data_IF_157388398728
#
_entry.id   IF_157388398728
#
_cell.length_a   1.000
_cell.length_b   1.000
_cell.length_c   1.000
_cell.angle_alpha   90.00
_cell.angle_beta   90.00
_cell.angle_gamma   90.00
#
_symmetry.space_group_name_H-M   'P 1'
#
loop_
_entity.id
_entity.type
_entity.pdbx_description
1 polymer ?
#
# COMPACT_ATOMS: atom_id res chain seq x y z
N UNK A 1 -13.77 12.19 11.21
CA UNK A 1 -13.59 11.45 10.02
C UNK A 1 -14.33 12.49 9.13
N UNK A 2 -13.80 12.76 8.19
CA UNK A 2 -14.30 13.33 7.24
C UNK A 2 -14.37 12.92 5.73
N UNK A 3 -15.43 12.45 4.81
CA UNK A 3 -15.59 11.78 3.99
C UNK A 3 -16.22 12.68 2.77
N UNK A 4 -15.41 13.01 1.54
CA UNK A 4 -15.54 14.00 0.42
C UNK A 4 -15.23 13.00 -0.65
N UNK A 5 -16.08 12.96 -1.68
CA UNK A 5 -16.76 12.38 -2.93
C UNK A 5 -16.31 13.52 -3.93
N UNK A 6 -16.28 12.80 -5.44
CA UNK A 6 -15.92 13.79 -6.09
C UNK A 6 -17.68 13.81 -6.55
N UNK A 7 -17.82 15.22 -7.37
CA UNK A 7 -19.07 15.31 -7.40
C UNK A 7 -19.27 16.03 -9.35
N UNK A 8 -19.69 15.65 -9.77
CA UNK A 8 -19.80 15.62 -11.37
C UNK A 8 -20.96 16.98 -11.16
N UNK A 9 -20.79 18.06 -12.24
CA UNK A 9 -21.84 19.24 -12.22
C UNK A 9 -21.98 19.26 -13.60
N UNK A 10 -23.24 19.74 -13.99
CA UNK A 10 -23.48 19.59 -15.10
C UNK A 10 -22.44 20.80 -16.55
N UNK A 11 -21.99 22.15 -15.65
CA UNK A 11 -20.38 22.84 -16.17
C UNK A 11 -19.38 21.78 -15.44
N UNK A 12 -18.76 21.50 -17.00
CA UNK A 12 -17.47 20.88 -16.46
C UNK A 12 -16.13 21.57 -14.92
N UNK A 13 -16.55 22.96 -15.58
CA UNK A 13 -15.20 23.93 -14.90
C UNK A 13 -15.85 23.84 -13.33
N UNK A 14 -17.04 23.85 -12.82
CA UNK A 14 -17.38 23.46 -11.15
C UNK A 14 -17.06 22.19 -10.81
N UNK A 15 -17.05 20.48 -11.69
CA UNK A 15 -16.00 19.66 -11.33
C UNK A 15 -15.71 19.55 -10.27
N UNK A 16 -16.36 18.90 -8.95
CA UNK A 16 -15.15 18.19 -8.03
C UNK A 16 -14.18 16.86 -7.93
N UNK A 17 -13.38 17.12 -8.82
CA UNK A 17 -12.99 15.63 -8.96
C UNK A 17 -11.85 15.46 -7.76
N UNK A 18 -11.43 14.47 -7.69
CA UNK A 18 -10.19 13.63 -6.57
C UNK A 18 -9.39 14.43 -6.71
N UNK A 19 -8.71 14.94 -7.53
CA UNK A 19 -7.68 16.01 -7.92
C UNK A 19 -7.84 16.93 -7.30
N UNK A 20 -9.04 17.35 -7.16
CA UNK A 20 -9.48 19.19 -5.98
C UNK A 20 -9.54 18.68 -5.21
N UNK A 21 -10.06 17.08 -4.80
CA UNK A 21 -10.04 17.18 -3.30
C UNK A 21 -9.02 16.91 -2.44
N UNK A 22 -7.89 16.13 -2.92
CA UNK A 22 -6.77 15.75 -2.44
C UNK A 22 -5.78 17.48 -2.27
N UNK A 23 -6.03 18.02 -3.10
CA UNK A 23 -4.91 19.58 -2.79
C UNK A 23 -5.96 20.30 -1.16
N UNK A 24 -7.42 19.88 -1.57
CA UNK A 24 -8.11 20.82 -0.19
C UNK A 24 -8.25 20.02 0.98
N UNK A 25 -7.90 18.94 0.83
CA UNK A 25 -7.70 18.17 2.26
C UNK A 25 -6.28 18.34 2.88
N UNK A 26 -5.40 18.32 2.03
CA UNK A 26 -4.10 18.52 2.53
C UNK A 26 -3.66 19.77 3.00
N UNK A 27 -4.51 20.91 2.77
CA UNK A 27 -4.85 22.18 3.58
C UNK A 27 -5.28 21.83 4.71
N UNK A 28 -5.88 20.82 4.97
CA UNK A 28 -6.71 20.67 6.60
C UNK A 28 -6.13 19.87 7.62
N UNK A 29 -4.83 20.08 7.73
CA UNK A 29 -4.08 19.17 8.63
C UNK A 29 -4.50 17.55 8.96
N UNK A 30 -4.81 16.84 8.22
CA UNK A 30 -5.56 15.74 8.86
C UNK A 30 -4.52 15.01 9.51
N UNK A 31 -4.64 13.97 10.06
CA UNK A 31 -3.95 12.95 10.78
C UNK A 31 -3.75 11.42 9.55
N UNK A 32 -4.50 11.22 9.15
CA UNK A 32 -5.02 10.67 8.03
C UNK A 32 -5.62 10.70 6.85
N UNK A 33 -4.42 10.23 5.89
CA UNK A 33 -5.81 10.41 4.39
C UNK A 33 -5.86 9.54 3.70
N UNK A 34 -7.35 9.13 3.64
CA UNK A 34 -7.63 7.77 3.19
C UNK A 34 -7.88 8.12 1.28
N UNK A 35 -7.22 7.92 0.55
CA UNK A 35 -7.24 7.80 -1.42
C UNK A 35 -8.51 6.22 -1.32
N UNK A 36 -9.51 6.12 -1.58
CA UNK A 36 -10.39 5.21 -2.12
C UNK A 36 -9.48 4.37 -3.17
N UNK A 37 -8.89 4.89 -3.91
CA UNK A 37 -8.33 3.70 -5.16
C UNK A 37 -7.10 4.87 -5.65
N UNK A 38 -6.59 4.34 -6.35
CA UNK A 38 -5.46 4.97 -7.07
C UNK A 38 -5.59 4.94 -8.49
N UNK A 39 -5.89 5.49 -9.10
CA UNK A 39 -6.04 5.53 -10.71
C UNK A 39 -5.57 6.59 -11.72
N UNK A 40 -4.97 7.67 -11.30
CA UNK A 40 -4.10 8.91 -11.99
C UNK A 40 -3.18 9.11 -11.54
N UNK A 41 -2.70 9.84 -12.41
CA UNK A 41 -0.75 10.02 -11.94
C UNK A 41 -0.60 10.78 -10.92
N UNK A 42 -1.92 12.28 -11.07
CA UNK A 42 -1.66 12.87 -9.85
C UNK A 42 -1.63 12.37 -8.45
N UNK A 43 -3.16 11.65 -8.18
CA UNK A 43 -3.03 10.34 -6.75
C UNK A 43 -1.77 9.37 -6.57
N UNK A 44 -0.99 8.92 -7.26
CA UNK A 44 0.18 8.19 -7.54
C UNK A 44 1.21 9.55 -6.44
N UNK A 45 1.70 10.23 -7.41
CA UNK A 45 2.52 11.18 -6.96
C UNK A 45 1.97 12.48 -5.62
N UNK A 46 1.21 13.03 -6.29
CA UNK A 46 0.98 13.95 -4.73
C UNK A 46 0.37 13.39 -3.41
N UNK A 47 -0.17 11.64 -3.32
CA UNK A 47 -0.71 10.94 -2.62
C UNK A 47 0.85 11.20 -1.66
N UNK A 48 1.94 10.34 -2.53
CA UNK A 48 3.36 9.73 -2.21
C UNK A 48 3.80 11.09 -1.80
N UNK A 49 4.44 12.02 -2.03
CA UNK A 49 4.51 13.40 -1.38
C UNK A 49 3.79 13.72 -0.20
N UNK A 50 2.86 13.18 0.06
CA UNK A 50 2.28 13.81 1.16
C UNK A 50 1.99 12.82 2.09
N UNK A 51 2.67 11.46 1.78
CA UNK A 51 3.16 10.70 3.20
C UNK A 51 4.65 11.27 3.47
N UNK A 52 5.57 11.39 2.16
CA UNK A 52 6.69 11.83 2.76
C UNK A 52 7.46 12.99 3.06
N UNK A 53 5.79 13.82 3.80
CA UNK A 53 5.60 15.59 4.32
C UNK A 53 5.01 15.05 5.42
N UNK A 54 4.66 14.02 6.05
CA UNK A 54 4.44 13.00 7.07
C UNK A 54 2.80 13.14 7.70
N UNK A 55 2.00 12.93 7.30
CA UNK A 55 0.68 12.67 6.15
C UNK A 55 1.03 10.94 6.75
N UNK A 56 -0.33 10.59 7.50
CA UNK A 56 -0.31 8.84 7.19
C UNK A 56 -1.07 8.75 5.82
N UNK A 57 -1.00 8.20 5.10
CA UNK A 57 -1.45 7.89 4.26
C UNK A 57 -1.93 6.02 3.75
N UNK A 58 -3.34 5.64 3.65
CA UNK A 58 -4.02 4.77 3.01
C UNK A 58 -4.45 4.79 1.89
N UNK A 59 -4.22 4.16 1.15
CA UNK A 59 -4.68 3.79 -0.29
C UNK A 59 -5.28 2.14 -0.80
N UNK A 60 -5.60 2.22 -1.86
CA UNK A 60 -5.99 1.31 -2.59
C UNK A 60 -5.72 0.78 -4.31
N UNK A 61 -5.20 -0.17 -5.05
CA UNK A 61 -4.69 -0.36 -6.46
C UNK A 61 -4.62 -1.39 -6.91
N UNK A 62 -5.21 -1.50 -7.85
CA UNK A 62 -5.12 -2.92 -8.69
C UNK A 62 -3.43 -3.06 -9.16
N UNK A 63 -3.53 -4.55 -8.80
CA UNK A 63 -2.50 -4.91 -9.07
C UNK A 63 -2.28 -6.79 -8.69
N UNK A 64 -1.08 -7.25 -9.59
CA UNK A 64 -1.05 -8.46 -9.91
C UNK A 64 -0.52 -9.46 -8.63
N UNK A 65 0.46 -8.79 -7.65
CA UNK A 65 1.23 -9.19 -6.91
C UNK A 65 1.92 -7.88 -5.24
N UNK A 66 2.06 -8.06 -4.34
CA UNK A 66 2.46 -7.22 -3.86
C UNK A 66 3.92 -5.99 -4.13
N UNK A 67 4.29 -7.25 -4.96
CA UNK A 67 5.65 -6.31 -5.49
C UNK A 67 5.27 -5.27 -6.77
N UNK A 68 4.52 -5.88 -7.76
CA UNK A 68 4.20 -5.36 -9.23
C UNK A 68 3.35 -4.04 -8.30
N UNK A 69 2.88 -4.03 -7.50
CA UNK A 69 2.21 -2.44 -6.97
C UNK A 69 3.12 -1.33 -6.98
N UNK A 70 4.43 -1.58 -6.58
CA UNK A 70 5.68 -0.25 -6.76
C UNK A 70 5.45 0.31 -8.50
N UNK A 71 5.87 -0.79 -9.30
CA UNK A 71 5.50 -0.77 -10.70
C UNK A 71 4.37 -0.12 -11.18
N UNK A 72 3.31 -0.74 -10.45
CA UNK A 72 1.92 -0.13 -11.10
C UNK A 72 1.84 1.26 -10.71
N UNK A 73 2.30 1.81 -9.16
CA UNK A 73 2.51 2.98 -8.84
C UNK A 73 2.95 4.25 -10.12
N UNK A 74 4.35 3.91 -10.18
CA UNK A 74 5.24 3.96 -11.10
C UNK A 74 4.71 4.51 -12.37
N UNK A 75 4.06 3.56 -12.94
CA UNK A 75 3.47 3.80 -14.52
C UNK A 75 2.25 4.42 -14.64
N UNK A 76 1.38 4.53 -13.42
CA UNK A 76 0.50 5.63 -13.29
C UNK A 76 1.17 7.08 -13.41
N UNK A 77 1.96 6.81 -12.33
CA UNK A 77 2.36 8.66 -12.33
C UNK A 77 3.29 8.97 -13.70
N UNK A 78 4.12 8.42 -14.46
CA UNK A 78 4.31 8.39 -15.78
C UNK A 78 3.79 8.77 -16.74
N UNK A 79 2.54 8.41 -16.84
CA UNK A 79 1.14 9.35 -17.45
C UNK A 79 1.39 10.51 -17.96
N UNK A 80 1.19 11.31 -16.96
CA UNK A 80 1.67 13.05 -17.04
C UNK A 80 3.53 13.12 -16.61
N UNK A 81 3.95 12.67 -15.69
CA UNK A 81 5.28 12.80 -15.18
C UNK A 81 6.42 12.50 -15.94
N UNK A 82 7.34 13.20 -16.39
CA UNK A 82 8.47 12.88 -17.03
C UNK A 82 9.56 12.76 -16.32
N UNK A 83 9.62 12.03 -14.98
CA UNK A 83 10.37 11.49 -14.24
C UNK A 83 11.05 10.23 -14.28
N UNK A 84 12.62 9.92 -13.77
CA UNK A 84 13.42 8.62 -14.15
C UNK A 84 12.76 7.65 -13.12
N UNK A 85 12.43 6.31 -13.77
CA UNK A 85 11.59 5.39 -13.62
C UNK A 85 12.90 4.97 -12.13
N UNK A 86 13.67 5.69 -11.53
CA UNK A 86 14.79 4.80 -10.23
C UNK A 86 14.15 6.14 -9.08
N UNK A 87 13.88 7.29 -9.49
CA UNK A 87 13.36 8.85 -8.84
C UNK A 87 11.91 8.32 -8.14
N UNK A 88 10.80 8.07 -9.40
CA UNK A 88 9.99 7.36 -8.71
C UNK A 88 9.51 5.93 -8.20
N UNK A 89 10.36 5.17 -8.26
CA UNK A 89 10.06 3.89 -7.57
C UNK A 89 10.80 4.93 -6.47
N UNK A 90 11.71 5.02 -6.08
CA UNK A 90 12.45 5.29 -4.51
C UNK A 90 11.01 6.14 -4.12
N UNK A 91 10.49 7.21 -4.57
CA UNK A 91 9.33 7.97 -3.94
C UNK A 91 8.34 6.75 -3.78
N UNK A 92 7.88 6.32 -4.50
CA UNK A 92 7.06 5.03 -4.35
C UNK A 92 7.11 3.95 -3.20
N UNK A 93 8.25 3.60 -2.75
CA UNK A 93 8.50 3.21 -2.11
C UNK A 93 8.63 3.68 -0.49
N UNK A 94 9.72 4.51 -0.28
CA UNK A 94 9.76 5.50 0.95
C UNK A 94 8.07 5.86 1.10
N UNK A 95 7.42 6.31 0.12
CA UNK A 95 5.80 6.89 0.71
C UNK A 95 4.63 5.56 1.45
N UNK A 96 4.68 4.00 1.02
CA UNK A 96 4.20 3.22 1.03
C UNK A 96 5.08 1.86 1.46
N UNK A 97 5.80 2.10 2.49
CA UNK A 97 6.37 0.99 3.10
C UNK A 97 5.65 -0.54 3.18
N UNK A 98 4.74 -0.49 3.31
CA UNK A 98 3.23 -1.35 3.59
C UNK A 98 2.91 -1.71 2.58
N UNK A 99 2.72 -2.75 2.14
CA UNK A 99 2.14 -3.42 1.05
C UNK A 99 1.14 -4.77 1.59
N UNK A 100 0.03 -4.61 1.55
CA UNK A 100 -0.80 -5.57 1.47
C UNK A 100 -1.56 -6.21 0.40
N UNK A 101 -1.37 -7.37 -0.14
CA UNK A 101 -1.87 -7.74 -0.98
C UNK A 101 -2.72 -8.65 -0.94
N UNK A 102 -4.48 -8.28 -1.38
CA UNK A 102 -5.25 -9.44 -1.19
C UNK A 102 -6.28 -10.07 -2.94
N UNK A 103 -6.54 -11.03 -2.58
CA UNK A 103 -7.22 -11.82 -3.77
C UNK A 103 -8.42 -12.46 -3.55
N UNK A 104 -9.18 -12.46 -4.03
CA UNK A 104 -10.25 -13.45 -4.19
C UNK A 104 -9.89 -14.73 -4.97
N UNK A 105 -10.03 -15.78 -4.14
CA UNK A 105 -9.59 -17.13 -4.55
C UNK A 105 -10.62 -17.88 -4.84
N UNK A 106 -10.50 -19.00 -5.76
CA UNK A 106 -11.47 -19.56 -6.67
C UNK A 106 -12.62 -20.14 -5.99
N UNK A 107 -12.76 -20.18 -4.40
CA UNK A 107 -13.70 -20.71 -3.64
C UNK A 107 -14.67 -19.69 -3.29
N UNK A 108 -14.83 -18.39 -3.74
CA UNK A 108 -15.09 -17.00 -3.70
C UNK A 108 -15.01 -16.45 -2.64
N UNK A 109 -13.78 -17.09 -1.79
CA UNK A 109 -13.53 -16.56 -0.37
C UNK A 109 -12.39 -15.43 -0.87
N UNK A 110 -12.19 -14.18 0.30
CA UNK A 110 -11.00 -13.07 0.01
C UNK A 110 -10.06 -13.39 1.02
N UNK A 111 -8.56 -13.40 0.89
CA UNK A 111 -7.39 -13.65 1.88
C UNK A 111 -6.51 -12.75 1.61
N UNK A 112 -6.11 -12.00 2.48
CA UNK A 112 -4.73 -11.52 2.33
C UNK A 112 -3.70 -12.40 1.66
N UNK A 113 -3.33 -12.46 0.48
CA UNK A 113 -2.55 -13.49 0.19
C UNK A 113 -0.51 -13.06 1.00
N UNK A 114 0.09 -11.59 0.87
CA UNK A 114 0.92 -11.17 1.27
C UNK A 114 0.80 -9.91 1.65
N UNK A 115 1.97 -9.80 3.06
CA UNK A 115 2.29 -8.27 3.52
C UNK A 115 3.34 -7.82 3.40
N UNK A 116 4.12 -7.13 2.41
CA UNK A 116 5.70 -6.76 2.67
C UNK A 116 5.77 -5.48 2.43
N UNK A 117 6.93 -5.68 3.84
CA UNK A 117 7.49 -3.82 3.79
C UNK A 117 8.24 -3.82 2.23
N UNK A 118 8.34 -2.67 1.70
CA UNK A 118 9.49 -2.12 0.65
C UNK A 118 10.39 -1.13 1.83
N UNK A 119 11.79 -1.60 1.49
CA UNK A 119 12.50 -1.28 2.04
C UNK A 119 13.68 0.22 1.18
N UNK A 120 13.83 -0.69 -0.34
CA UNK A 120 14.42 0.52 -0.81
C UNK A 120 14.56 0.17 -2.33
N UNK A 121 14.81 0.93 -3.41
CA UNK A 121 15.14 0.35 -4.96
C UNK A 121 16.34 1.35 -5.24
N UNK A 122 17.06 0.32 -5.69
CA UNK A 122 18.91 0.01 -5.92
C UNK A 122 18.43 -0.86 -7.28
N UNK A 123 19.74 -0.16 -8.12
CA UNK A 123 19.92 -0.82 -9.32
C UNK A 123 19.10 -1.61 -10.09
N UNK A 124 17.86 -1.06 -9.82
CA UNK A 124 17.01 -1.15 -10.91
C UNK A 124 16.32 -2.57 -9.90
N UNK A 125 15.84 -2.46 -9.08
CA UNK A 125 15.39 -3.58 -8.32
C UNK A 125 14.75 -3.68 -7.24
N UNK A 126 14.15 -3.39 -6.68
CA UNK A 126 12.88 -3.55 -5.57
C UNK A 126 13.73 -4.64 -4.44
N UNK A 127 13.79 -3.76 -3.48
CA UNK A 127 14.34 -4.65 -2.12
C UNK A 127 13.31 -4.75 -1.17
N UNK A 128 13.02 -5.56 -0.80
CA UNK A 128 12.10 -6.04 -0.01
C UNK A 128 12.03 -6.80 1.20
N UNK A 129 11.26 -6.77 2.37
CA UNK A 129 11.35 -7.95 3.55
C UNK A 129 9.74 -8.55 3.29
N UNK A 130 9.20 -9.80 2.68
CA UNK A 130 8.13 -10.30 3.30
C UNK A 130 7.89 -10.52 4.84
N UNK A 131 6.83 -10.06 5.24
CA UNK A 131 6.56 -10.16 6.07
C UNK A 131 5.29 -11.46 6.59
N UNK A 132 4.28 -11.58 6.08
CA UNK A 132 3.31 -12.92 5.75
C UNK A 132 2.75 -12.94 4.55
N UNK A 133 2.71 -14.56 4.58
CA UNK A 133 2.30 -15.15 3.48
C UNK A 133 0.75 -15.99 3.71
N UNK A 134 0.13 -15.93 2.73
CA UNK A 134 -1.26 -17.05 2.95
C UNK A 134 -0.74 -18.53 1.86
N UNK A 135 -0.38 -19.40 2.27
CA UNK A 135 0.57 -20.51 1.85
C UNK A 135 -0.82 -21.44 1.18
N UNK A 136 -1.17 -21.72 0.08
CA UNK A 136 -2.18 -22.40 -0.16
C UNK A 136 -1.52 -23.63 -0.76
N UNK A 137 -1.90 -24.84 0.55
CA UNK A 137 -1.82 -26.33 0.78
C UNK A 137 -2.18 -27.15 -0.25
N UNK A 138 -4.03 -26.65 -0.36
CA UNK A 138 -4.93 -27.52 -1.00
C UNK A 138 -6.20 -27.01 -2.06
N UNK A 139 -6.43 -27.20 -2.84
CA UNK A 139 -7.85 -27.27 -3.89
C UNK A 139 -8.33 -28.09 -3.81
N UNK A 140 -9.59 -28.47 -2.54
CA UNK A 140 -10.52 -29.13 -2.22
C UNK A 140 -12.15 -28.98 -3.30
N UNK A 141 -12.35 -30.19 -3.73
CA UNK A 141 -13.83 -30.59 -4.41
C UNK A 141 -14.75 -31.16 -3.92
N UNK A 142 -16.07 -30.26 -3.56
CA UNK A 142 -17.05 -31.00 -2.83
C UNK A 142 -17.57 -32.18 -3.52
N UNK A 143 -18.59 -33.34 -3.35
CA UNK A 143 -19.43 -34.04 -4.23
C UNK A 143 -20.10 -32.62 -4.98
N UNK A 144 -20.42 -31.56 -5.20
CA UNK A 144 -21.39 -30.83 -6.15
C UNK A 144 -20.31 -30.06 -6.68
N UNK A 145 -19.26 -30.29 -6.58
CA UNK A 145 -18.02 -29.68 -7.91
C UNK A 145 -17.55 -28.19 -7.51
N UNK A 146 -17.98 -27.87 -6.15
CA UNK A 146 -17.86 -26.94 -5.36
C UNK A 146 -15.94 -26.43 -5.31
N UNK A 147 -15.65 -26.24 -5.71
CA UNK A 147 -14.02 -25.57 -4.65
C UNK A 147 -13.85 -24.92 -3.28
N UNK A 148 -13.23 -25.71 -2.55
CA UNK A 148 -12.58 -25.38 -1.25
C UNK A 148 -11.36 -25.03 -1.50
N UNK A 149 -10.35 -23.54 -1.32
CA UNK A 149 -9.13 -23.37 -0.44
C UNK A 149 -9.13 -23.68 0.48
N UNK A 150 -7.91 -24.80 0.59
CA UNK A 150 -7.09 -25.02 2.12
C UNK A 150 -5.92 -24.44 2.08
N UNK A 151 -5.55 -23.58 2.98
CA UNK A 151 -4.64 -23.31 3.64
C UNK A 151 -4.47 -22.19 4.83
N UNK A 152 -2.94 -21.57 5.31
CA UNK A 152 -2.81 -20.95 6.52
C UNK A 152 -1.90 -19.96 6.09
N UNK A 153 -2.27 -18.80 6.90
CA UNK A 153 -1.37 -17.33 7.04
C UNK A 153 0.28 -17.71 7.63
N UNK A 154 1.41 -17.53 7.55
CA UNK A 154 2.40 -18.09 7.93
C UNK A 154 3.50 -16.30 8.07
N UNK A 155 3.97 -15.92 9.22
CA UNK A 155 4.60 -15.07 9.32
C UNK A 155 6.32 -15.54 8.42
N UNK A 156 6.74 -14.67 8.19
CA UNK A 156 8.02 -14.80 7.09
C UNK A 156 9.13 -14.12 8.05
N UNK A 157 8.63 -12.80 8.53
CA UNK A 157 9.79 -12.01 9.20
C UNK A 157 9.40 -11.23 9.83
N UNK A 158 10.03 -10.15 10.38
CA UNK A 158 9.63 -8.87 11.47
C UNK A 158 9.66 -7.66 10.67
N UNK A 159 9.66 -6.86 10.89
CA UNK A 159 9.78 -5.18 9.68
C UNK A 159 11.48 -4.91 10.18
N UNK A 160 11.87 -3.53 9.84
CA UNK A 160 12.74 -3.04 9.59
C UNK A 160 13.88 -2.70 10.70
N UNK A 161 14.34 -2.05 11.19
CA UNK A 161 14.76 -1.18 12.18
C UNK A 161 14.48 0.10 11.90
N UNK A 162 14.28 0.64 10.98
CA UNK A 162 14.00 1.57 9.97
C UNK A 162 12.69 2.02 9.72
N UNK A 163 11.76 0.97 9.89
CA UNK A 163 10.30 1.00 9.74
C UNK A 163 9.89 0.87 11.60
N UNK A 164 10.76 0.08 11.86
CA UNK A 164 10.58 0.55 13.63
C UNK A 164 10.79 1.83 14.23
N UNK A 165 11.80 2.24 14.05
CA UNK A 165 12.28 3.87 14.57
C UNK A 165 11.04 4.39 14.00
N UNK A 166 10.80 4.77 12.40
CA UNK A 166 9.71 5.36 12.35
C UNK A 166 8.67 5.42 13.01
N UNK A 167 8.00 4.49 12.97
CA UNK A 167 6.68 3.62 13.87
C UNK A 167 6.59 4.84 15.22
N UNK A 168 7.80 4.56 15.72
CA UNK A 168 8.40 5.20 17.82
C UNK A 168 8.12 6.38 17.46
N UNK A 169 8.91 7.20 16.40
CA UNK A 169 9.06 8.57 15.82
C UNK A 169 7.26 9.07 15.71
N UNK A 170 6.53 8.22 15.47
CA UNK A 170 5.24 8.72 15.29
C UNK A 170 4.31 8.17 15.99
N UNK A 171 4.86 8.02 17.44
CA UNK A 171 3.74 7.85 18.53
C UNK A 171 3.60 6.44 18.88
N UNK A 172 3.96 5.36 17.94
CA UNK A 172 3.88 4.25 18.15
C UNK A 172 4.57 3.41 18.98
N UNK A 173 3.58 3.00 20.09
CA UNK A 173 4.68 2.43 21.20
C UNK A 173 5.31 1.28 21.34
N UNK A 174 6.76 0.92 22.11
CA UNK A 174 7.37 -0.34 21.65
C UNK A 174 6.38 -1.30 21.75
N UNK A 175 5.92 -1.40 22.87
CA UNK A 175 4.65 -2.45 23.49
C UNK A 175 3.90 -2.70 22.12
N UNK A 176 3.57 -2.34 21.17
CA UNK A 176 2.04 -2.04 20.34
C UNK A 176 3.19 -2.61 18.98
N UNK A 177 4.39 -2.72 18.90
CA UNK A 177 5.44 -3.43 17.65
C UNK A 177 5.83 -4.40 18.81
N UNK A 178 5.88 -4.77 19.63
CA UNK A 178 6.03 -6.31 19.86
C UNK A 178 5.97 -7.73 18.88
N UNK A 179 4.91 -8.04 18.42
CA UNK A 179 4.56 -8.41 17.83
C UNK A 179 5.32 -8.56 16.08
N UNK A 180 6.07 -7.51 15.76
CA UNK A 180 6.17 -7.36 14.65
C UNK A 180 7.76 -7.14 13.96
N UNK A 181 8.45 -7.04 15.54
CA UNK A 181 9.87 -7.02 15.89
C UNK A 181 10.89 -8.42 16.34
N UNK A 182 11.70 -8.35 15.80
CA UNK A 182 13.04 -9.26 16.09
C UNK A 182 13.07 -9.05 17.32
N UNK A 183 13.33 -9.67 18.57
CA UNK A 183 13.85 -10.08 20.22
C UNK A 183 15.05 -10.37 19.91
N UNK A 184 15.79 -11.49 18.72
CA UNK A 184 16.91 -11.58 18.90
C UNK A 184 18.18 -10.31 18.77
N UNK A 185 17.80 -9.32 18.41
CA UNK A 185 18.91 -8.36 17.69
C UNK A 185 18.78 -7.34 18.93
N UNK A 186 18.41 -7.57 19.99
CA UNK A 186 18.33 -6.36 20.77
C UNK A 186 19.67 -7.05 22.10
N UNK A 187 20.24 -8.17 21.78
CA UNK A 187 21.75 -8.68 22.66
C UNK A 187 23.14 -8.44 22.10
#
# INVERSE_FOLDING_TARGET
>A
MSIFSPRPHENPALDIDQDLLLERVLRKHPDVIGVGEMRSAKEALSVAESSRTGHTVVTTIHSNSSEATYRRMMTLAKRKYNMADDILMQIMVEAYPIVVFTKQLEDGSRKVMQIIEGEDYLDGRLIYRPLYQFDVTDNQTDAQGHIKVVGRHRKLGYISESLKKRFLDNGISAAELQPFINHEEEL
#
